data_IF_920294796013
#
_entry.id   IF_920294796013
#
_cell.length_a   1.000
_cell.length_b   1.000
_cell.length_c   1.000
_cell.angle_alpha   90.00
_cell.angle_beta   90.00
_cell.angle_gamma   90.00
#
_symmetry.space_group_name_H-M   'P 1'
#
loop_
_entity.id
_entity.type
_entity.pdbx_description
1 polymer ?
#
# COMPACT_ATOMS: atom_id res chain seq x y z
N UNK A 1 -14.47 53.22 59.47
CA UNK A 1 -13.74 51.83 59.81
C UNK A 1 -14.24 50.97 59.08
N UNK A 2 -14.29 50.64 57.39
CA UNK A 2 -15.29 49.35 56.96
C UNK A 2 -13.60 47.90 57.01
N UNK A 3 -14.01 47.28 57.34
CA UNK A 3 -13.14 45.70 57.08
C UNK A 3 -13.85 45.19 56.44
N UNK A 4 -13.17 45.20 55.11
CA UNK A 4 -12.95 44.31 53.99
C UNK A 4 -12.86 43.13 54.24
N UNK A 5 -14.03 41.74 53.93
CA UNK A 5 -13.80 40.55 54.44
C UNK A 5 -12.84 40.17 53.41
N UNK A 6 -12.11 39.61 53.09
CA UNK A 6 -11.51 38.64 51.98
C UNK A 6 -11.83 37.41 52.03
N UNK A 7 -12.78 37.03 50.77
CA UNK A 7 -13.57 35.68 50.96
C UNK A 7 -12.19 34.88 50.38
N UNK A 8 -11.93 33.95 51.59
CA UNK A 8 -11.02 32.64 51.53
C UNK A 8 -11.15 32.01 50.19
N UNK A 9 -10.16 31.54 48.75
CA UNK A 9 -10.02 30.87 47.85
C UNK A 9 -10.51 29.66 48.52
N UNK A 10 -11.61 28.86 48.50
CA UNK A 10 -12.29 27.44 48.32
C UNK A 10 -11.00 26.80 47.86
N UNK A 11 -10.49 25.68 48.09
CA UNK A 11 -9.47 24.92 47.73
C UNK A 11 -10.14 23.87 47.38
N UNK A 12 -9.59 22.94 46.08
CA UNK A 12 -10.42 22.21 45.79
C UNK A 12 -9.74 20.35 47.37
N UNK A 13 -10.79 19.94 47.69
CA UNK A 13 -10.22 18.71 48.05
C UNK A 13 -9.57 17.63 47.42
N UNK A 14 -8.61 17.02 48.12
CA UNK A 14 -7.86 15.77 47.28
C UNK A 14 -8.80 14.47 46.95
N UNK A 15 -9.86 14.46 47.50
CA UNK A 15 -11.20 13.60 47.27
C UNK A 15 -11.70 14.16 45.83
N UNK A 16 -12.48 15.86 45.95
CA UNK A 16 -12.58 16.20 44.70
C UNK A 16 -12.04 16.09 43.51
N UNK A 17 -10.45 16.50 43.24
CA UNK A 17 -9.76 15.63 42.38
C UNK A 17 -9.33 14.35 41.83
N UNK A 18 -9.62 13.42 42.83
CA UNK A 18 -9.21 12.36 42.51
C UNK A 18 -10.42 11.69 42.13
N UNK A 19 -11.95 11.84 42.20
CA UNK A 19 -13.21 11.52 41.43
C UNK A 19 -12.69 12.17 40.21
N UNK A 20 -12.51 13.47 39.81
CA UNK A 20 -12.64 13.95 38.56
C UNK A 20 -11.56 12.97 37.60
N UNK A 21 -10.29 12.97 37.56
CA UNK A 21 -9.21 11.78 37.40
C UNK A 21 -9.71 10.43 37.01
N UNK A 22 -10.66 9.85 37.89
CA UNK A 22 -11.33 8.77 38.00
C UNK A 22 -11.86 8.51 36.73
N UNK A 23 -13.17 9.70 36.49
CA UNK A 23 -13.92 10.27 35.26
C UNK A 23 -13.63 10.11 34.15
N UNK A 24 -12.39 10.75 33.94
CA UNK A 24 -11.82 11.28 32.96
C UNK A 24 -11.05 10.01 32.31
N UNK A 25 -10.39 8.68 32.81
CA UNK A 25 -9.79 7.83 32.91
C UNK A 25 -10.27 6.59 32.77
N UNK A 26 -12.03 6.43 32.71
CA UNK A 26 -12.83 6.10 32.64
C UNK A 26 -13.31 6.40 31.46
N UNK A 27 -13.71 7.38 30.80
CA UNK A 27 -13.74 7.94 29.45
C UNK A 27 -13.31 7.63 28.23
N UNK A 28 -12.23 7.66 29.04
CA UNK A 28 -10.33 7.52 28.05
C UNK A 28 -10.25 6.03 27.92
N UNK A 29 -10.62 5.38 28.71
CA UNK A 29 -10.42 3.66 28.52
C UNK A 29 -11.40 3.11 27.65
N UNK A 30 -12.73 3.57 27.66
CA UNK A 30 -13.54 3.17 26.30
C UNK A 30 -13.30 4.04 25.16
N UNK A 31 -13.12 5.39 24.80
CA UNK A 31 -12.51 5.96 23.97
C UNK A 31 -10.98 5.36 23.07
N UNK A 32 -10.11 5.64 23.66
CA UNK A 32 -8.87 5.15 23.27
C UNK A 32 -8.92 3.82 22.06
N UNK A 33 -9.22 2.70 22.67
CA UNK A 33 -9.34 1.69 21.59
C UNK A 33 -10.71 1.62 20.42
N UNK A 34 -11.66 3.01 20.18
CA UNK A 34 -12.17 2.78 19.34
C UNK A 34 -11.52 3.83 18.30
N UNK A 35 -10.69 4.84 19.03
CA UNK A 35 -10.10 5.56 18.23
C UNK A 35 -9.48 5.17 17.51
N UNK A 36 -8.32 4.39 18.15
CA UNK A 36 -7.06 3.47 17.09
C UNK A 36 -7.61 2.38 16.26
N UNK A 37 -9.05 1.93 15.99
CA UNK A 37 -9.60 1.67 15.06
C UNK A 37 -10.22 2.39 13.68
N UNK A 38 -10.86 3.45 14.41
CA UNK A 38 -11.23 4.66 13.57
C UNK A 38 -10.21 4.72 12.70
N UNK A 39 -8.84 4.85 13.52
CA UNK A 39 -7.81 5.51 12.79
C UNK A 39 -7.45 4.63 11.37
N UNK A 40 -7.31 3.27 11.99
CA UNK A 40 -6.51 2.48 11.08
C UNK A 40 -7.44 2.44 10.01
N UNK A 41 -9.20 2.01 9.90
CA UNK A 41 -9.75 2.19 8.97
C UNK A 41 -9.61 3.70 8.08
N UNK A 42 -9.79 4.67 8.47
CA UNK A 42 -9.46 6.00 8.04
C UNK A 42 -8.16 6.01 6.82
N UNK A 43 -7.06 5.20 7.35
CA UNK A 43 -5.93 4.65 7.05
C UNK A 43 -6.13 3.97 5.18
N UNK A 44 -6.70 2.96 5.34
CA UNK A 44 -7.07 2.14 4.88
C UNK A 44 -8.12 2.54 3.87
N UNK A 45 -8.82 3.46 3.86
CA UNK A 45 -9.67 4.35 2.74
C UNK A 45 -8.79 5.02 1.78
N UNK A 46 -8.02 5.65 2.54
CA UNK A 46 -7.11 6.70 1.83
C UNK A 46 -6.09 5.63 0.77
N UNK A 47 -5.73 4.22 1.64
CA UNK A 47 -4.45 3.96 0.08
C UNK A 47 -5.75 3.13 -0.76
N UNK A 48 -6.91 2.96 -0.36
CA UNK A 48 -7.89 2.23 -1.70
C UNK A 48 -7.71 3.57 -2.03
N UNK A 49 -8.78 4.48 -1.78
CA UNK A 49 -8.75 5.39 -3.04
C UNK A 49 -7.43 5.82 -3.80
N UNK A 50 -5.78 6.09 -3.01
CA UNK A 50 -4.82 6.58 -3.70
C UNK A 50 -4.62 5.12 -4.77
N UNK A 51 -4.49 3.71 -4.42
CA UNK A 51 -4.56 2.51 -5.55
C UNK A 51 -5.58 3.06 -6.34
N UNK A 52 -7.04 3.17 -6.22
CA UNK A 52 -8.08 3.19 -7.55
C UNK A 52 -7.10 4.26 -8.42
N UNK A 53 -6.31 5.68 -7.77
CA UNK A 53 -6.17 6.84 -8.93
C UNK A 53 -5.01 6.32 -9.59
N UNK A 54 -4.07 5.58 -8.84
CA UNK A 54 -2.87 5.01 -9.37
C UNK A 54 -3.59 4.07 -10.99
N UNK A 55 -4.64 3.10 -10.19
CA UNK A 55 -4.89 2.31 -11.21
C UNK A 55 -5.43 2.88 -12.62
N UNK A 56 -6.26 3.78 -12.46
CA UNK A 56 -6.69 4.74 -13.46
C UNK A 56 -5.31 5.26 -14.23
N UNK A 57 -4.41 5.80 -14.01
CA UNK A 57 -3.27 6.12 -14.09
C UNK A 57 -2.09 5.68 -15.15
N UNK A 58 -2.12 3.80 -14.72
CA UNK A 58 -2.20 2.92 -15.42
C UNK A 58 -2.68 2.69 -16.85
N UNK A 59 -4.26 2.63 -16.73
CA UNK A 59 -4.98 2.63 -17.89
C UNK A 59 -4.94 3.76 -18.69
N UNK A 60 -4.99 4.56 -18.13
CA UNK A 60 -4.47 6.33 -19.13
C UNK A 60 -3.19 5.86 -19.34
N UNK A 61 -2.44 5.55 -18.99
CA UNK A 61 -0.80 4.99 -19.34
C UNK A 61 -0.66 3.88 -20.88
N UNK A 62 -1.82 2.82 -20.51
CA UNK A 62 -1.72 1.70 -21.62
C UNK A 62 -2.52 2.56 -22.85
N UNK A 63 -3.60 2.98 -22.84
CA UNK A 63 -4.42 3.63 -23.75
C UNK A 63 -3.15 4.48 -24.77
N UNK A 64 -2.41 5.35 -23.95
CA UNK A 64 -1.67 6.28 -24.60
C UNK A 64 -0.75 5.39 -25.52
N UNK A 65 0.70 4.74 -24.71
CA UNK A 65 1.44 3.87 -25.10
C UNK A 65 0.91 2.29 -25.36
N UNK A 66 -0.32 1.96 -25.61
CA UNK A 66 -0.90 0.38 -26.42
C UNK A 66 -0.03 -0.75 -25.49
N UNK A 67 0.61 -0.17 -24.15
CA UNK A 67 1.34 -1.48 -23.44
C UNK A 67 1.33 -0.70 -21.73
N UNK A 68 1.30 -1.40 -20.83
CA UNK A 68 1.68 -0.99 -19.42
C UNK A 68 2.52 -0.77 -19.48
N UNK A 69 3.17 0.04 -18.21
CA UNK A 69 5.02 0.20 -17.62
C UNK A 69 5.37 -0.91 -17.27
N UNK A 70 7.06 -1.40 -17.40
CA UNK A 70 7.27 -2.53 -17.53
C UNK A 70 7.85 -2.23 -15.63
N UNK A 71 8.18 -3.20 -15.40
CA UNK A 71 8.65 -3.42 -13.52
C UNK A 71 9.84 -2.87 -13.30
N UNK A 72 9.88 -2.21 -12.39
CA UNK A 72 11.38 -1.37 -11.93
C UNK A 72 11.91 -2.30 -10.45
N UNK A 73 13.15 -3.06 -10.41
CA UNK A 73 13.82 -3.56 -9.83
C UNK A 73 14.96 -3.36 -9.49
N UNK A 74 15.32 -2.83 -8.23
CA UNK A 74 17.27 -2.75 -8.59
C UNK A 74 17.79 -2.93 -7.32
N UNK A 75 17.88 -4.64 -7.39
CA UNK A 75 18.82 -5.20 -5.99
C UNK A 75 19.97 -3.92 -5.09
N UNK A 76 20.03 -3.43 -5.50
CA UNK A 76 21.12 -2.24 -4.66
C UNK A 76 20.17 -1.26 -3.58
N UNK A 77 18.94 -0.79 -3.94
CA UNK A 77 18.10 0.10 -3.60
C UNK A 77 17.28 -0.71 -1.96
N UNK A 78 17.70 -0.91 -1.27
CA UNK A 78 17.04 -1.70 -0.36
C UNK A 78 15.51 -0.84 -0.36
N UNK A 79 14.39 -1.83 -0.16
CA UNK A 79 12.91 -1.11 -0.03
C UNK A 79 12.13 -0.55 -0.86
N UNK A 80 13.01 -0.11 -1.93
CA UNK A 80 12.45 0.31 -3.58
C UNK A 80 11.96 -1.08 -4.44
N UNK A 81 12.57 -2.17 -3.97
CA UNK A 81 11.69 -3.30 -5.07
C UNK A 81 10.57 -2.83 -5.52
N UNK A 82 10.18 -3.24 -6.56
CA UNK A 82 9.13 -2.95 -7.32
C UNK A 82 8.06 -2.17 -7.29
N UNK A 83 8.65 -0.92 -7.02
CA UNK A 83 8.37 0.66 -6.68
C UNK A 83 7.68 0.93 -7.81
N UNK A 84 6.46 1.94 -8.18
CA UNK A 84 5.84 2.59 -8.99
C UNK A 84 7.02 2.84 -10.07
N UNK A 85 6.24 2.76 -12.04
CA UNK A 85 6.73 2.99 -12.52
C UNK A 85 7.43 4.25 -12.55
N UNK A 86 8.66 4.87 -13.33
CA UNK A 86 9.48 5.81 -13.49
C UNK A 86 8.22 7.01 -14.92
N UNK A 87 7.86 5.45 -15.52
CA UNK A 87 7.15 6.38 -16.36
C UNK A 87 6.20 7.10 -16.58
N UNK A 88 5.35 6.34 -15.42
CA UNK A 88 3.90 7.15 -14.74
C UNK A 88 4.72 8.39 -14.40
N UNK A 89 5.57 8.80 -13.70
CA UNK A 89 6.31 10.07 -13.20
C UNK A 89 6.63 10.54 -14.12
N UNK A 90 7.06 10.39 -15.10
CA UNK A 90 7.99 11.11 -16.64
C UNK A 90 7.24 11.02 -17.22
N UNK A 91 5.52 10.67 -17.31
CA UNK A 91 4.63 10.82 -18.76
C UNK A 91 3.63 11.95 -17.85
N UNK A 92 4.19 12.22 -16.30
CA UNK A 92 3.20 13.31 -15.50
C UNK A 92 1.59 12.52 -15.10
N UNK A 93 1.38 11.33 -15.33
CA UNK A 93 0.14 10.22 -15.02
C UNK A 93 0.17 10.37 -13.50
N UNK A 94 1.04 10.52 -12.45
CA UNK A 94 1.65 10.67 -11.18
C UNK A 94 2.23 11.52 -10.83
N UNK A 95 1.70 12.47 -9.93
CA UNK A 95 2.98 13.39 -9.15
C UNK A 95 4.39 13.02 -9.45
N UNK A 96 5.02 13.98 -9.26
CA UNK A 96 6.71 13.57 -9.29
C UNK A 96 6.97 14.17 -7.38
N UNK A 97 7.64 12.74 -7.35
CA UNK A 97 8.40 12.65 -5.71
C UNK A 97 9.67 13.63 -5.59
N UNK A 98 10.44 12.97 -4.80
CA UNK A 98 11.90 13.63 -4.89
C UNK A 98 12.60 12.38 -5.83
N UNK A 99 13.75 12.74 -6.41
CA UNK A 99 14.77 12.14 -6.80
C UNK A 99 15.37 11.67 -6.03
N UNK A 100 16.09 10.35 -5.68
CA UNK A 100 17.19 9.45 -5.23
C UNK A 100 18.06 8.60 -6.01
N UNK A 101 19.03 9.11 -6.23
CA UNK A 101 20.24 8.74 -7.38
C UNK A 101 21.65 9.86 -7.74
N UNK A 102 22.78 9.47 -8.65
CA UNK A 102 23.37 9.74 -8.97
C UNK A 102 23.14 11.38 -9.13
N UNK A 103 23.85 12.19 -9.18
CA UNK A 103 23.91 13.48 -9.99
C UNK A 103 23.37 13.64 -11.38
N UNK A 104 24.09 12.09 -11.99
CA UNK A 104 23.93 12.24 -13.76
C UNK A 104 23.00 11.58 -14.06
N UNK A 105 22.47 10.42 -13.20
CA UNK A 105 21.08 9.58 -13.25
C UNK A 105 20.32 9.47 -12.54
N UNK A 106 19.16 10.53 -12.17
CA UNK A 106 18.39 10.51 -10.90
C UNK A 106 17.34 10.11 -11.52
N UNK A 107 16.74 9.26 -10.15
CA UNK A 107 15.65 8.34 -9.98
C UNK A 107 14.60 8.96 -9.73
N UNK A 108 13.57 8.97 -10.61
CA UNK A 108 12.21 9.51 -10.24
C UNK A 108 11.13 8.18 -9.40
N UNK A 109 11.01 9.21 -8.37
CA UNK A 109 9.66 8.67 -7.50
C UNK A 109 8.47 9.22 -7.54
N UNK A 110 7.37 8.32 -7.54
CA UNK A 110 6.43 9.19 -6.74
C UNK A 110 6.19 10.11 -5.68
N UNK A 111 5.72 10.89 -5.58
CA UNK A 111 5.59 11.58 -4.29
C UNK A 111 4.32 11.20 -3.24
N UNK A 112 3.61 9.95 -4.08
CA UNK A 112 2.52 8.84 -3.77
C UNK A 112 3.29 8.06 -2.71
N UNK A 113 3.03 8.31 -1.43
CA UNK A 113 3.86 7.40 -0.48
C UNK A 113 2.83 6.39 0.37
N UNK A 114 3.15 5.38 0.51
CA UNK A 114 2.63 4.36 0.96
C UNK A 114 2.02 5.07 2.83
N UNK A 115 1.04 4.81 3.15
CA UNK A 115 0.17 5.02 4.20
C UNK A 115 1.20 4.08 5.39
N UNK A 116 1.01 3.46 5.05
CA UNK A 116 1.70 1.79 6.25
C UNK A 116 2.81 2.27 6.00
N UNK A 117 3.90 2.43 5.05
CA UNK A 117 4.75 2.63 4.89
C UNK A 117 5.63 4.05 4.33
N UNK A 118 5.86 4.91 5.17
CA UNK A 118 6.52 6.58 5.01
C UNK A 118 8.06 6.51 4.20
N UNK A 119 8.26 6.91 3.25
CA UNK A 119 8.93 7.56 2.69
C UNK A 119 9.42 5.76 2.01
N UNK A 120 8.72 5.40 1.43
CA UNK A 120 8.17 4.50 0.52
C UNK A 120 7.13 4.87 -0.28
N UNK A 121 6.90 4.50 -1.65
CA UNK A 121 5.80 4.03 -2.62
C UNK A 121 4.98 2.92 -2.60
N UNK A 122 3.85 2.77 -3.08
CA UNK A 122 3.47 1.73 -3.45
C UNK A 122 3.93 0.60 -4.23
N UNK A 123 3.91 -0.73 -4.29
CA UNK A 123 4.22 -1.55 -5.19
C UNK A 123 3.42 -1.90 -6.59
N UNK A 124 4.00 -1.85 -7.36
CA UNK A 124 3.82 -2.30 -8.58
C UNK A 124 4.56 -3.75 -9.19
N UNK A 125 3.78 -4.75 -10.17
CA UNK A 125 4.03 -5.74 -11.13
C UNK A 125 3.14 -5.81 -11.86
N UNK A 126 4.05 -6.53 -13.35
CA UNK A 126 3.08 -6.61 -14.21
C UNK A 126 4.34 -7.82 -14.99
N UNK A 127 3.80 -8.61 -15.82
CA UNK A 127 4.31 -9.54 -16.73
C UNK A 127 4.94 -8.58 -17.60
N UNK A 128 6.11 -9.11 -18.34
CA UNK A 128 7.04 -8.34 -19.73
C UNK A 128 7.74 -7.90 -18.98
N UNK A 129 8.62 -6.26 -19.68
CA UNK A 129 9.66 -6.18 -19.82
C UNK A 129 10.18 -6.06 -18.13
N UNK A 130 11.13 -6.02 -17.65
CA UNK A 130 11.99 -5.53 -16.17
C UNK A 130 12.89 -4.49 -16.38
N UNK A 131 13.39 -3.31 -15.79
CA UNK A 131 13.86 -2.74 -15.78
C UNK A 131 14.80 -2.59 -14.43
N UNK A 132 16.11 -2.32 -14.36
CA UNK A 132 16.53 -0.94 -13.19
C UNK A 132 16.32 0.04 -13.21
N UNK A 133 16.66 1.14 -12.24
CA UNK A 133 16.27 2.26 -11.97
C UNK A 133 17.82 3.07 -13.05
N UNK A 134 18.43 2.65 -13.36
CA UNK A 134 19.70 2.89 -14.13
C UNK A 134 19.06 2.64 -15.60
N UNK A 135 17.94 2.18 -15.98
CA UNK A 135 17.33 1.35 -17.09
C UNK A 135 18.11 0.45 -18.17
N UNK A 136 18.92 -0.45 -17.09
CA UNK A 136 19.93 -1.65 -17.65
C UNK A 136 18.27 -2.68 -17.44
N UNK A 137 18.15 -3.22 -18.80
CA UNK A 137 17.12 -4.35 -19.07
C UNK A 137 17.49 -5.84 -18.67
N UNK A 138 16.11 -6.19 -18.22
CA UNK A 138 16.89 -7.89 -17.85
C UNK A 138 16.12 -9.04 -19.27
N UNK A 139 16.72 -9.35 -19.31
CA UNK A 139 16.70 -10.27 -20.62
C UNK A 139 15.63 -11.31 -20.49
N UNK A 140 15.13 -12.04 -18.86
CA UNK A 140 14.07 -12.79 -19.01
C UNK A 140 12.67 -12.30 -18.74
N UNK A 141 12.73 -10.64 -17.97
CA UNK A 141 11.40 -10.15 -18.49
C UNK A 141 10.94 -10.28 -16.68
N UNK A 142 9.90 -10.10 -16.29
CA UNK A 142 9.09 -9.94 -14.48
C UNK A 142 8.53 -11.17 -15.19
N UNK A 143 8.53 -12.41 -14.49
CA UNK A 143 6.95 -13.17 -14.53
C UNK A 143 6.01 -12.74 -13.57
N UNK A 144 5.05 -13.19 -13.65
CA UNK A 144 3.92 -13.77 -12.93
C UNK A 144 3.92 -15.18 -12.69
N UNK A 145 4.07 -15.49 -11.08
CA UNK A 145 3.27 -17.08 -10.67
C UNK A 145 2.30 -16.81 -10.30
N UNK A 146 1.69 -17.59 -10.60
CA UNK A 146 0.01 -17.80 -9.99
C UNK A 146 -0.89 -18.84 -10.16
N UNK A 147 -1.76 -18.94 -9.57
CA UNK A 147 -2.43 -20.40 -9.90
C UNK A 147 -3.25 -20.39 -11.34
N UNK A 148 -4.08 -21.43 -11.71
CA UNK A 148 -4.08 -21.04 -13.82
C UNK A 148 -5.92 -20.71 -12.62
N UNK A 149 -6.81 -21.06 -11.63
CA UNK A 149 -7.72 -20.47 -11.52
C UNK A 149 -7.71 -19.14 -10.56
N UNK A 150 -6.43 -18.19 -10.69
CA UNK A 150 -6.43 -17.08 -9.62
C UNK A 150 -8.19 -16.35 -10.33
N UNK A 151 -8.58 -15.68 -9.46
CA UNK A 151 -8.25 -15.21 -8.06
C UNK A 151 -8.78 -15.99 -6.94
N UNK A 152 -10.09 -17.34 -7.66
CA UNK A 152 -10.57 -18.12 -6.35
C UNK A 152 -10.30 -18.92 -5.85
N UNK A 153 -9.36 -19.78 -6.85
CA UNK A 153 -8.45 -21.28 -6.18
C UNK A 153 -7.31 -21.12 -6.41
N UNK A 154 -7.08 -21.87 -5.37
CA UNK A 154 -5.21 -22.03 -5.39
C UNK A 154 -5.22 -23.73 -5.79
N UNK A 155 -4.56 -23.94 -6.97
CA UNK A 155 -3.88 -25.37 -7.10
C UNK A 155 -2.65 -24.87 -6.70
N UNK A 156 -1.55 -26.13 -6.24
CA UNK A 156 -0.36 -26.84 -5.86
C UNK A 156 0.30 -25.84 -6.64
N UNK A 157 0.13 -26.30 -8.13
CA UNK A 157 0.95 -25.62 -9.03
C UNK A 157 0.62 -24.37 -9.08
N UNK A 158 2.21 -23.35 -9.21
CA UNK A 158 1.59 -22.36 -9.72
C UNK A 158 1.84 -22.28 -10.86
N UNK A 159 2.01 -21.65 -12.05
CA UNK A 159 1.88 -21.44 -13.68
C UNK A 159 2.58 -20.38 -13.91
N UNK A 160 3.53 -20.45 -14.75
CA UNK A 160 4.31 -18.97 -14.76
C UNK A 160 3.84 -18.01 -16.34
N UNK A 161 3.56 -17.12 -16.25
CA UNK A 161 3.27 -15.81 -17.04
C UNK A 161 4.19 -14.62 -16.98
N UNK A 162 5.08 -14.92 -18.50
CA UNK A 162 6.47 -14.12 -18.32
C UNK A 162 5.70 -13.45 -19.70
N UNK A 163 4.69 -14.02 -20.53
CA UNK A 163 4.20 -13.01 -21.81
C UNK A 163 3.33 -11.85 -21.58
N UNK A 164 3.42 -10.82 -22.02
CA UNK A 164 1.93 -10.06 -21.92
C UNK A 164 0.85 -10.59 -22.37
N UNK A 165 0.84 -10.84 -23.25
CA UNK A 165 -0.27 -11.16 -24.19
C UNK A 165 -1.11 -12.42 -23.43
N UNK A 166 -0.52 -13.44 -22.49
CA UNK A 166 -1.16 -15.05 -22.53
C UNK A 166 -1.14 -14.54 -20.84
N UNK A 167 -0.99 -13.52 -20.15
CA UNK A 167 -0.92 -13.36 -18.68
C UNK A 167 -2.61 -13.15 -18.43
N UNK A 168 -3.61 -13.88 -17.34
CA UNK A 168 -4.73 -13.05 -17.24
C UNK A 168 -4.67 -11.95 -16.26
N UNK A 169 -3.53 -11.61 -15.91
CA UNK A 169 -3.49 -10.73 -15.15
C UNK A 169 -2.78 -9.30 -16.14
N UNK A 170 -3.09 -8.29 -16.36
CA UNK A 170 -2.01 -7.46 -16.93
C UNK A 170 -1.63 -6.41 -15.84
N UNK A 171 -1.82 -6.03 -14.82
CA UNK A 171 -0.83 -5.55 -13.38
C UNK A 171 -1.71 -5.79 -12.56
N UNK A 172 -0.61 -5.37 -11.14
CA UNK A 172 -1.08 -5.57 -9.70
C UNK A 172 -0.45 -4.67 -9.24
N UNK A 173 -1.40 -3.55 -8.50
CA UNK A 173 -0.57 -2.44 -7.18
C UNK A 173 -1.13 -3.04 -5.49
N UNK A 174 0.40 -2.50 -5.14
CA UNK A 174 -0.65 -2.85 -3.52
C UNK A 174 0.49 -2.16 -2.67
N UNK A 175 -0.44 -1.95 -1.59
CA UNK A 175 0.29 -1.89 -0.22
C UNK A 175 0.71 -3.30 0.48
N UNK A 176 1.58 -3.37 0.94
CA UNK A 176 2.02 -4.63 2.02
C UNK A 176 0.82 -4.20 3.02
N UNK A 177 0.13 -2.91 3.26
CA UNK A 177 -0.39 -3.02 4.41
C UNK A 177 -0.48 -3.11 6.17
N UNK A 178 -1.31 -3.06 6.76
CA UNK A 178 -0.51 -3.51 8.41
C UNK A 178 -0.28 -4.95 8.50
N UNK A 179 0.80 -4.83 9.37
CA UNK A 179 1.12 -6.76 9.98
C UNK A 179 2.10 -7.01 8.92
N UNK A 180 2.73 -6.43 8.28
CA UNK A 180 3.73 -6.87 7.09
C UNK A 180 4.94 -5.98 7.61
N UNK A 181 6.07 -5.95 6.95
CA UNK A 181 7.42 -4.91 7.20
C UNK A 181 8.30 -4.93 5.64
N UNK A 182 8.93 -3.80 5.48
CA UNK A 182 9.32 -3.56 4.24
C UNK A 182 10.62 -4.63 4.01
N UNK A 183 11.42 -4.90 5.24
CA UNK A 183 12.36 -6.35 5.57
C UNK A 183 11.58 -7.56 5.16
N UNK A 184 10.51 -7.70 5.55
CA UNK A 184 9.59 -8.70 4.80
C UNK A 184 9.41 -9.22 3.61
N UNK A 185 9.37 -8.03 2.75
CA UNK A 185 9.42 -7.73 1.45
C UNK A 185 10.39 -8.18 0.59
N UNK A 186 12.12 -7.67 1.21
CA UNK A 186 13.34 -7.63 0.79
C UNK A 186 13.21 -9.19 1.15
N UNK A 187 12.93 -9.67 2.30
CA UNK A 187 13.93 -11.05 2.90
C UNK A 187 13.52 -12.47 3.02
N UNK A 188 12.32 -12.32 2.10
CA UNK A 188 11.35 -13.75 1.66
C UNK A 188 10.88 -14.11 2.68
N UNK A 189 10.31 -13.51 3.15
CA UNK A 189 8.74 -13.35 4.17
C UNK A 189 7.54 -12.84 3.52
N UNK A 190 8.01 -12.03 2.36
CA UNK A 190 6.40 -10.98 2.02
C UNK A 190 6.21 -13.18 1.02
N UNK A 191 5.27 -13.38 0.76
CA UNK A 191 4.49 -13.91 0.13
C UNK A 191 4.56 -14.32 -1.44
N UNK A 192 5.87 -13.53 -1.82
CA UNK A 192 6.09 -13.83 -3.25
C UNK A 192 6.24 -15.23 -3.80
N UNK A 193 7.20 -15.74 -2.68
CA UNK A 193 7.64 -17.16 -2.83
C UNK A 193 6.33 -18.33 -2.80
N UNK A 194 4.96 -18.08 -2.68
CA UNK A 194 3.76 -18.34 -3.14
C UNK A 194 3.23 -18.30 -4.11
N UNK A 195 4.13 -17.80 -4.58
CA UNK A 195 3.18 -16.85 -6.38
C UNK A 195 2.71 -15.60 -5.65
N UNK A 196 2.42 -14.49 -7.11
CA UNK A 196 2.23 -13.67 -7.48
C UNK A 196 1.37 -13.19 -8.58
N UNK A 197 0.16 -12.30 -8.21
CA UNK A 197 0.02 -11.91 -7.50
C UNK A 197 -0.58 -12.70 -6.85
N UNK A 198 -0.56 -12.03 -4.81
CA UNK A 198 -0.99 -12.71 -3.59
C UNK A 198 -2.29 -13.10 -3.72
N UNK A 199 -2.27 -14.48 -2.82
CA UNK A 199 -3.88 -15.08 -3.00
C UNK A 199 -4.96 -14.37 -2.12
N UNK A 200 -6.05 -14.54 -1.66
CA UNK A 200 -7.02 -13.65 -0.98
C UNK A 200 -6.91 -14.23 0.06
N UNK A 201 -6.63 -15.29 0.95
CA UNK A 201 -6.22 -15.19 2.41
C UNK A 201 -4.75 -14.20 2.64
N UNK A 202 -4.02 -13.94 1.78
CA UNK A 202 -3.17 -12.67 2.66
C UNK A 202 -3.71 -11.34 2.00
N UNK A 203 -5.29 -11.10 1.44
CA UNK A 203 -5.57 -9.83 1.42
C UNK A 203 -5.91 -9.17 2.82
N UNK A 204 -5.89 -7.88 3.08
CA UNK A 204 -6.44 -7.40 4.06
C UNK A 204 -7.85 -7.66 5.10
N UNK A 205 -7.68 -8.20 5.91
CA UNK A 205 -9.30 -9.13 6.39
C UNK A 205 -9.60 -7.93 7.89
N UNK A 206 -10.90 -7.65 8.17
CA UNK A 206 -11.40 -6.85 8.94
C UNK A 206 -11.09 -7.58 10.42
N UNK A 207 -11.24 -8.66 10.33
CA UNK A 207 -11.04 -9.46 11.11
C UNK A 207 -9.82 -9.76 11.92
N UNK A 208 -8.65 -10.02 10.83
CA UNK A 208 -7.58 -9.97 11.76
C UNK A 208 -6.98 -8.63 11.61
N UNK A 209 -7.03 -7.67 11.01
CA UNK A 209 -6.78 -6.28 11.18
C UNK A 209 -4.90 -6.25 10.49
N UNK A 210 -4.84 -7.04 10.05
CA UNK A 210 -3.90 -7.13 8.91
C UNK A 210 -3.89 -7.77 7.66
N UNK A 211 -2.66 -7.62 6.52
CA UNK A 211 -2.93 -7.89 5.47
C UNK A 211 -2.69 -6.77 4.36
N UNK A 212 -2.50 -7.85 3.06
CA UNK A 212 -1.73 -6.94 1.71
C UNK A 212 -3.31 -6.41 1.15
N UNK A 213 -3.25 -4.75 0.70
CA UNK A 213 -3.94 -3.94 0.45
C UNK A 213 -3.83 -4.30 -1.58
N UNK A 214 -4.23 -4.70 -2.38
CA UNK A 214 -3.85 -4.86 -3.54
C UNK A 214 -4.97 -4.63 -4.49
N UNK A 215 -4.87 -4.25 -5.49
CA UNK A 215 -5.87 -4.14 -6.68
C UNK A 215 -4.94 -4.16 -8.06
N UNK A 216 -6.34 -5.30 -8.50
CA UNK A 216 -5.37 -6.42 -9.93
C UNK A 216 -6.41 -5.85 -11.02
N UNK A 217 -5.84 -5.75 -12.25
CA UNK A 217 -6.66 -5.61 -13.45
C UNK A 217 -6.47 -6.70 -13.72
N UNK A 218 -7.33 -7.57 -14.10
CA UNK A 218 -7.76 -8.55 -14.95
C UNK A 218 -8.11 -8.29 -16.67
N UNK A 219 -7.94 -9.11 -17.12
CA UNK A 219 -7.17 -9.36 -18.76
C UNK A 219 -8.82 -9.39 -19.41
N UNK A 220 -9.42 -10.60 -19.29
CA UNK A 220 -10.52 -10.94 -19.33
C UNK A 220 -12.03 -10.20 -18.32
N UNK A 221 -12.03 -9.79 -17.78
CA UNK A 221 -12.87 -8.99 -16.53
C UNK A 221 -12.97 -7.85 -16.47
N UNK A 222 -13.39 -7.02 -16.97
CA UNK A 222 -13.43 -5.52 -17.13
C UNK A 222 -13.34 -5.02 -15.63
N UNK A 223 -13.46 -5.64 -14.46
CA UNK A 223 -13.57 -5.35 -13.04
C UNK A 223 -12.32 -5.61 -12.79
N UNK A 224 -11.65 -4.60 -11.83
CA UNK A 224 -10.72 -4.29 -10.63
C UNK A 224 -10.95 -5.92 -10.06
N UNK A 225 -9.93 -6.39 -9.57
CA UNK A 225 -9.58 -7.49 -8.29
C UNK A 225 -9.37 -7.09 -7.42
N UNK A 226 -8.96 -7.39 -6.06
CA UNK A 226 -8.52 -7.21 -5.07
C UNK A 226 -9.04 -6.58 -3.50
N UNK A 227 -9.01 -6.46 -2.64
CA UNK A 227 -8.96 -6.17 -1.44
C UNK A 227 -10.68 -5.31 -1.44
N UNK A 228 -10.38 -4.46 -2.01
CA UNK A 228 -11.71 -3.76 -1.95
C UNK A 228 -12.32 -4.24 -3.20
N UNK A 229 -13.36 -5.11 -3.24
CA UNK A 229 -14.52 -5.34 -4.17
C UNK A 229 -15.21 -4.29 -4.11
N UNK A 230 -15.80 -3.59 -4.90
CA UNK A 230 -16.68 -2.93 -5.14
C UNK A 230 -18.21 -3.97 -4.70
N UNK A 231 -18.57 -3.90 -3.47
CA UNK A 231 -19.73 -4.56 -2.99
C UNK A 231 -20.92 -3.33 -3.37
N UNK A 232 -21.59 -3.82 -4.08
CA UNK A 232 -22.99 -3.06 -4.90
C UNK A 232 -23.73 -4.27 -5.18
#
# INVERSE_FOLDING_TARGET
MNVLYRKNPKGFTLIELLVVIAIITTLLAILYPAISRARLQAKILVVNQELSQIGLALEVYEVSNNSWPPVRWDCQKKGHFYALPHELVKGGYIPMGGTRGSKKNPILFSNIEDKFYPGYTYKYMAPGPQYDYSGSSYPDGFPLYMSANFPEKTDSVLVKYSDRKKSPVKWVIFSLGPGYNISDADGGNFPLDKGFPVLQSFWYSQKAKSGILTRIKMRNKGDHVGTFRKGY
#
